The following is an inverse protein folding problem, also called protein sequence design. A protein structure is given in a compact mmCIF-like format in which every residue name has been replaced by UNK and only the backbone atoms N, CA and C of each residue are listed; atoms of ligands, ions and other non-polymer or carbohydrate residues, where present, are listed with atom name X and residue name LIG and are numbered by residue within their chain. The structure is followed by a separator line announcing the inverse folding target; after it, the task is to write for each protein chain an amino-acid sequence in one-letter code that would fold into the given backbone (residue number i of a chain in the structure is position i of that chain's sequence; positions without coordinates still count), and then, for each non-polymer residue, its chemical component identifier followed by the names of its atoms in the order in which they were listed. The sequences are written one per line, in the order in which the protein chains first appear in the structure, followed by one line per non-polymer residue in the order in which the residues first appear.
data_IF_642884285781
#
_entry.id   IF_642884285781
#
_cell.length_a   1.000
_cell.length_b   1.000
_cell.length_c   1.000
_cell.angle_alpha   90.00
_cell.angle_beta   90.00
_cell.angle_gamma   90.00
#
_symmetry.space_group_name_H-M   'P 1'
#
loop_
_entity.id
_entity.type
_entity.pdbx_description
1 polymer ?
#
# COMPACT_ATOMS: atom_id res chain seq x y z
N UNK A 1 24.09 29.77 -7.05
CA UNK A 1 23.15 29.90 -8.03
C UNK A 1 23.59 31.23 -8.99
N UNK A 2 24.14 32.48 -8.32
CA UNK A 2 24.83 33.25 -8.66
C UNK A 2 26.17 33.01 -9.73
N UNK A 3 26.87 31.67 -8.63
CA UNK A 3 28.10 31.71 -9.76
C UNK A 3 28.41 30.75 -10.61
N UNK A 4 27.30 30.36 -10.60
CA UNK A 4 26.74 29.15 -12.09
C UNK A 4 26.16 29.82 -13.24
N UNK A 5 24.78 30.45 -12.97
CA UNK A 5 23.72 30.97 -13.61
C UNK A 5 24.23 32.53 -13.54
N UNK A 6 24.97 33.26 -13.01
CA UNK A 6 24.98 34.77 -13.24
C UNK A 6 23.92 35.54 -13.04
N UNK A 7 23.95 36.58 -12.93
CA UNK A 7 23.49 37.81 -12.45
C UNK A 7 23.10 38.41 -11.14
N UNK A 8 22.98 39.40 -10.55
CA UNK A 8 22.81 39.72 -9.35
C UNK A 8 21.84 40.07 -8.35
N UNK A 9 21.97 39.93 -7.31
CA UNK A 9 21.37 39.40 -5.62
C UNK A 9 20.47 41.01 -4.99
N UNK A 10 19.40 40.75 -5.45
CA UNK A 10 19.07 41.84 -4.77
C UNK A 10 18.94 42.06 -3.09
N UNK A 11 18.75 43.03 -2.35
CA UNK A 11 19.02 42.98 -1.25
C UNK A 11 17.85 42.29 -0.47
N UNK A 12 18.36 41.19 0.52
CA UNK A 12 17.16 40.32 1.44
C UNK A 12 15.84 40.95 2.43
N UNK A 13 14.82 40.87 2.24
CA UNK A 13 14.14 41.49 2.88
C UNK A 13 13.82 40.18 3.93
N UNK A 14 13.60 40.57 5.51
CA UNK A 14 12.98 39.88 6.64
C UNK A 14 12.62 40.17 7.29
N UNK A 15 11.47 39.83 7.72
CA UNK A 15 10.04 40.14 7.71
C UNK A 15 9.64 38.82 8.63
N UNK A 16 9.10 39.43 10.09
CA UNK A 16 8.62 38.50 11.14
C UNK A 16 9.05 38.46 12.54
N UNK A 17 8.66 37.79 13.53
CA UNK A 17 9.83 38.17 14.50
C UNK A 17 11.09 37.51 14.44
N UNK A 18 12.10 38.73 15.14
CA UNK A 18 13.61 38.72 15.26
C UNK A 18 14.07 37.36 15.97
N UNK A 19 13.47 36.77 16.73
CA UNK A 19 13.64 35.73 17.98
C UNK A 19 13.25 34.25 17.42
N UNK A 20 13.99 33.30 16.90
CA UNK A 20 13.49 32.23 16.97
C UNK A 20 13.38 31.13 18.72
N UNK A 21 12.61 31.00 18.89
CA UNK A 21 12.33 30.53 20.31
C UNK A 21 13.44 29.11 20.29
N UNK A 22 14.40 29.14 21.36
CA UNK A 22 15.10 27.95 21.58
C UNK A 22 14.25 27.08 22.05
N UNK A 23 14.58 25.92 20.76
CA UNK A 23 13.93 24.47 21.81
C UNK A 23 14.55 23.71 22.22
N UNK A 24 14.42 23.64 23.78
CA UNK A 24 14.97 22.47 24.58
C UNK A 24 14.39 21.45 24.72
N UNK A 25 14.59 20.54 24.43
CA UNK A 25 14.40 18.55 24.55
C UNK A 25 14.87 18.42 25.40
N UNK A 26 14.55 17.58 27.08
CA UNK A 26 14.98 16.87 27.75
C UNK A 26 15.08 15.10 27.22
N UNK A 27 16.66 14.56 27.08
CA UNK A 27 16.81 13.50 26.70
C UNK A 27 17.48 12.62 27.92
N UNK A 28 16.31 11.54 27.85
CA UNK A 28 16.68 10.73 28.81
C UNK A 28 17.38 9.26 28.53
N UNK A 29 18.73 9.07 28.70
CA UNK A 29 19.65 7.98 27.65
C UNK A 29 19.48 6.78 28.41
N UNK A 30 18.24 6.47 29.39
CA UNK A 30 17.91 5.09 29.73
C UNK A 30 17.09 4.93 28.40
N UNK A 31 15.91 6.06 28.00
CA UNK A 31 15.21 5.78 26.66
C UNK A 31 15.76 4.96 25.39
N UNK A 32 17.13 5.78 25.44
CA UNK A 32 17.88 4.84 24.17
C UNK A 32 17.95 3.62 23.88
N UNK A 33 18.71 3.00 25.47
CA UNK A 33 18.89 1.70 25.23
C UNK A 33 17.66 1.05 25.25
N UNK A 34 16.21 1.59 25.94
CA UNK A 34 15.41 1.42 26.03
C UNK A 34 14.63 0.74 24.43
N UNK A 35 14.90 1.95 24.06
CA UNK A 35 14.38 1.44 22.08
C UNK A 35 14.95 0.94 21.11
N UNK A 36 16.69 1.53 21.73
CA UNK A 36 17.18 0.83 20.28
C UNK A 36 18.08 -0.32 20.73
N UNK A 37 17.95 -0.95 22.13
CA UNK A 37 18.63 -2.20 22.42
C UNK A 37 20.07 -2.30 22.88
N UNK A 38 20.63 -1.43 22.71
CA UNK A 38 21.85 -0.93 22.85
C UNK A 38 22.54 0.15 23.59
N UNK A 39 23.46 0.33 24.44
CA UNK A 39 23.92 1.57 25.41
C UNK A 39 24.78 2.35 24.74
N UNK A 40 24.62 3.26 25.05
CA UNK A 40 25.18 5.30 25.04
C UNK A 40 25.78 5.25 26.02
N UNK A 41 27.45 6.18 25.67
CA UNK A 41 27.69 6.54 26.71
C UNK A 41 27.31 8.13 26.96
N UNK A 42 27.22 9.07 28.32
CA UNK A 42 27.20 10.29 28.06
C UNK A 42 28.08 11.17 27.48
N UNK A 43 29.63 10.56 27.07
CA UNK A 43 30.30 11.21 26.23
C UNK A 43 30.03 11.15 24.98
N UNK A 44 29.86 9.52 24.36
CA UNK A 44 29.15 9.68 22.86
C UNK A 44 28.22 10.85 22.55
N UNK A 45 27.36 10.97 23.98
CA UNK A 45 25.91 11.22 23.15
C UNK A 45 26.28 12.95 23.47
N UNK A 46 27.34 13.25 24.22
CA UNK A 46 28.09 14.76 23.67
C UNK A 46 28.42 15.12 22.71
N UNK A 47 29.63 13.94 22.30
CA UNK A 47 30.30 14.05 21.15
C UNK A 47 29.27 14.31 19.73
N UNK A 48 28.41 13.43 19.86
CA UNK A 48 27.72 13.00 18.77
C UNK A 48 26.26 14.11 18.43
N UNK A 49 25.77 15.02 19.32
CA UNK A 49 24.63 15.84 19.16
C UNK A 49 25.78 17.41 19.27
N UNK A 50 26.65 17.64 20.02
CA UNK A 50 27.29 18.62 19.76
C UNK A 50 28.15 18.88 18.21
N UNK A 51 28.36 17.84 17.17
CA UNK A 51 28.34 17.80 16.12
C UNK A 51 27.98 18.04 15.15
N UNK A 52 26.38 17.76 15.66
CA UNK A 52 25.11 18.22 15.04
C UNK A 52 24.77 19.73 15.60
N UNK A 53 25.71 20.09 16.08
CA UNK A 53 25.11 21.54 16.11
C UNK A 53 24.27 21.96 17.80
N UNK A 54 23.70 21.27 18.61
CA UNK A 54 22.79 21.36 19.66
C UNK A 54 23.99 21.38 20.36
N UNK A 55 23.45 22.71 21.80
CA UNK A 55 24.36 22.78 22.57
C UNK A 55 23.50 21.47 24.01
N UNK A 56 24.66 21.62 24.58
CA UNK A 56 23.99 20.47 25.95
C UNK A 56 24.28 20.82 27.21
N UNK A 57 23.73 20.25 27.89
CA UNK A 57 23.55 20.12 29.97
C UNK A 57 22.92 18.84 30.20
N UNK A 58 24.67 18.80 30.83
CA UNK A 58 23.87 17.33 31.77
C UNK A 58 24.11 17.23 32.76
N UNK A 59 22.78 17.01 33.46
CA UNK A 59 22.07 17.10 34.94
C UNK A 59 21.86 15.40 35.21
N UNK A 60 22.76 14.47 35.98
CA UNK A 60 23.00 13.18 36.21
C UNK A 60 22.62 12.31 35.81
N UNK A 61 21.03 12.38 35.51
CA UNK A 61 20.14 11.19 34.60
C UNK A 61 19.68 11.97 33.02
N UNK A 62 19.70 13.21 33.35
CA UNK A 62 18.47 13.44 32.07
C UNK A 62 19.77 14.62 31.41
N UNK A 63 19.79 14.51 30.17
CA UNK A 63 20.42 15.51 29.33
C UNK A 63 19.27 16.67 28.55
N UNK A 64 19.49 17.91 28.85
CA UNK A 64 19.22 19.40 28.76
C UNK A 64 20.00 19.43 27.10
N UNK A 65 18.96 18.94 25.89
CA UNK A 65 19.67 19.65 24.43
C UNK A 65 18.75 20.90 23.89
N UNK A 66 19.37 21.84 23.78
CA UNK A 66 19.23 23.07 22.84
C UNK A 66 19.48 22.51 21.34
N UNK A 67 18.11 22.73 20.61
CA UNK A 67 18.30 22.40 19.39
C UNK A 67 18.52 23.63 18.57
N UNK A 68 19.35 23.80 17.48
CA UNK A 68 19.85 24.74 16.78
C UNK A 68 18.30 25.33 15.65
N UNK A 69 18.56 25.99 15.62
CA UNK A 69 17.19 27.00 14.54
C UNK A 69 17.15 26.34 13.39
N UNK A 70 17.76 25.50 12.34
CA UNK A 70 17.90 25.37 10.99
C UNK A 70 18.01 23.56 11.01
N UNK A 71 17.67 23.18 12.20
CA UNK A 71 16.46 22.00 12.55
C UNK A 71 15.39 22.21 12.87
N UNK A 72 14.26 22.44 12.31
CA UNK A 72 12.90 22.37 12.48
C UNK A 72 12.57 21.08 13.15
N UNK A 73 13.00 19.89 12.63
CA UNK A 73 12.67 18.54 12.39
C UNK A 73 12.60 17.86 14.38
N UNK A 74 13.82 17.88 14.58
CA UNK A 74 14.05 17.59 16.14
C UNK A 74 12.94 18.80 16.46
N UNK A 75 11.67 17.99 17.39
CA UNK A 75 10.83 18.30 18.18
C UNK A 75 10.68 17.24 19.83
N UNK A 76 10.96 16.13 19.28
CA UNK A 76 10.87 15.48 20.97
C UNK A 76 12.30 14.39 20.98
N UNK A 77 12.52 13.96 21.92
CA UNK A 77 13.65 13.08 22.34
C UNK A 77 13.68 11.63 21.58
N UNK A 78 12.44 11.43 21.08
CA UNK A 78 12.85 10.34 20.46
C UNK A 78 13.78 11.06 18.94
N UNK A 79 13.28 11.99 18.56
CA UNK A 79 13.96 12.98 17.40
C UNK A 79 15.96 12.38 17.73
N UNK A 80 16.46 13.29 19.04
CA UNK A 80 17.73 13.04 19.44
C UNK A 80 17.66 11.40 19.26
N UNK A 81 17.14 10.42 19.71
CA UNK A 81 17.35 8.76 20.14
C UNK A 81 17.90 8.59 18.40
N UNK A 82 16.82 8.96 17.56
CA UNK A 82 17.44 8.79 16.22
C UNK A 82 18.54 9.51 15.52
N UNK A 83 18.87 10.55 16.16
CA UNK A 83 19.91 11.43 15.60
C UNK A 83 21.37 10.47 16.42
N UNK A 84 21.17 10.15 17.60
CA UNK A 84 22.51 9.05 17.93
C UNK A 84 22.59 8.00 17.34
N UNK A 85 21.54 7.11 16.94
CA UNK A 85 21.60 5.57 16.49
C UNK A 85 21.95 6.04 14.84
N UNK A 86 21.77 6.93 13.90
CA UNK A 86 22.01 7.26 12.64
C UNK A 86 23.68 7.49 13.04
N UNK A 87 24.27 8.27 13.70
CA UNK A 87 25.48 8.48 13.89
C UNK A 87 26.47 7.13 14.67
N UNK A 88 25.89 6.61 15.56
CA UNK A 88 26.50 5.87 15.88
C UNK A 88 26.61 4.39 15.39
N UNK A 89 25.81 3.90 14.14
CA UNK A 89 25.54 3.15 13.45
C UNK A 89 24.64 2.18 13.55
N UNK A 90 23.98 1.85 12.56
CA UNK A 90 22.78 1.02 12.75
C UNK A 90 23.28 -0.54 12.60
N UNK A 91 24.34 -0.97 12.26
CA UNK A 91 24.86 -2.27 11.99
C UNK A 91 25.63 -2.58 13.56
N UNK A 92 25.31 -1.59 14.35
CA UNK A 92 25.71 -2.08 15.73
C UNK A 92 24.50 -2.64 16.56
N UNK A 93 23.18 -2.66 16.25
CA UNK A 93 22.05 -3.27 16.36
C UNK A 93 22.25 -4.63 16.07
N UNK A 94 22.17 -5.56 17.79
CA UNK A 94 21.88 -6.65 17.49
C UNK A 94 20.47 -7.40 16.68
N UNK A 95 21.01 -8.16 15.57
CA UNK A 95 19.82 -8.99 15.41
C UNK A 95 19.04 -9.99 15.84
N UNK A 96 17.93 -9.63 16.97
CA UNK A 96 17.51 -10.65 17.84
C UNK A 96 16.51 -11.44 16.82
N UNK A 97 16.42 -12.52 17.19
CA UNK A 97 15.47 -13.35 16.05
C UNK A 97 14.05 -12.89 17.13
N UNK A 98 12.81 -12.55 16.66
CA UNK A 98 11.66 -13.07 17.58
C UNK A 98 10.87 -14.10 18.17
N UNK A 99 10.87 -14.12 19.54
CA UNK A 99 10.38 -15.54 19.60
C UNK A 99 8.90 -15.93 19.56
N UNK A 100 8.98 -17.32 18.71
CA UNK A 100 7.92 -17.63 18.27
C UNK A 100 6.97 -18.08 19.65
N UNK A 101 5.68 -17.44 19.52
CA UNK A 101 4.53 -17.97 19.76
C UNK A 101 3.89 -19.28 19.38
N UNK A 102 4.37 -20.48 19.63
CA UNK A 102 4.10 -21.33 18.99
C UNK A 102 2.29 -21.68 18.97
N UNK A 103 1.73 -21.38 20.15
CA UNK A 103 0.13 -21.34 19.94
C UNK A 103 -1.06 -20.72 19.69
N UNK A 104 -0.34 -19.54 19.05
CA UNK A 104 -1.36 -18.53 17.86
C UNK A 104 -0.97 -18.79 16.55
N UNK A 105 -2.38 -18.61 15.96
CA UNK A 105 -2.98 -18.35 14.56
C UNK A 105 -2.02 -17.51 14.25
N UNK A 106 -1.31 -17.74 12.91
CA UNK A 106 -0.22 -16.78 12.48
C UNK A 106 -1.37 -15.83 11.33
N UNK A 107 -2.36 -16.74 10.83
CA UNK A 107 -3.55 -15.87 10.42
C UNK A 107 -4.64 -16.06 10.54
N UNK A 108 -5.31 -15.00 10.57
CA UNK A 108 -7.29 -15.12 11.04
C UNK A 108 -7.16 -15.75 9.63
N UNK A 109 -8.76 -16.20 10.07
CA UNK A 109 -9.84 -16.55 8.88
C UNK A 109 -9.78 -15.84 7.57
N UNK A 110 -9.50 -14.47 7.71
CA UNK A 110 -10.51 -14.33 6.42
C UNK A 110 -8.94 -13.26 5.74
N UNK A 111 -7.79 -13.67 6.30
CA UNK A 111 -6.38 -14.13 5.47
C UNK A 111 -5.95 -15.04 5.22
N UNK A 112 -6.58 -16.18 5.32
CA UNK A 112 -5.77 -17.30 4.94
C UNK A 112 -7.04 -17.55 3.86
N UNK A 113 -8.47 -16.86 3.58
CA UNK A 113 -9.41 -16.87 2.49
C UNK A 113 -8.78 -16.20 0.89
N UNK A 114 -8.05 -14.79 1.73
CA UNK A 114 -7.29 -14.40 0.98
C UNK A 114 -6.24 -14.25 0.13
N UNK A 115 -5.45 -14.79 0.73
CA UNK A 115 -4.07 -16.00 0.34
C UNK A 115 -5.00 -17.22 -0.42
N UNK A 116 -5.78 -18.18 0.09
CA UNK A 116 -5.97 -19.17 -0.74
C UNK A 116 -7.08 -19.13 -1.88
N UNK A 117 -7.35 -17.67 -2.28
CA UNK A 117 -8.04 -17.28 -3.48
C UNK A 117 -6.79 -16.83 -4.00
N UNK A 118 -5.50 -16.57 -3.50
CA UNK A 118 -4.37 -16.21 -4.86
C UNK A 118 -3.85 -16.92 -5.23
N UNK A 119 -3.82 -18.10 -4.36
CA UNK A 119 -3.61 -19.23 -4.99
C UNK A 119 -4.49 -19.92 -6.09
N UNK A 120 -5.46 -20.44 -5.52
CA UNK A 120 -6.41 -20.70 -6.27
C UNK A 120 -6.79 -20.40 -7.60
N UNK A 121 -6.83 -18.59 -8.07
CA UNK A 121 -6.66 -18.16 -9.08
C UNK A 121 -5.40 -18.37 -10.47
N UNK A 122 -4.11 -18.38 -9.39
CA UNK A 122 -3.14 -18.24 -10.27
C UNK A 122 -2.73 -20.06 -10.43
N UNK A 123 -3.30 -20.82 -10.16
CA UNK A 123 -2.99 -22.03 -10.34
C UNK A 123 -4.18 -22.38 -11.07
N UNK A 124 -5.20 -21.82 -11.89
CA UNK A 124 -5.64 -22.06 -13.23
C UNK A 124 -5.31 -21.04 -14.69
N UNK A 125 -3.88 -20.52 -14.23
CA UNK A 125 -3.36 -19.46 -15.47
C UNK A 125 -3.77 -18.05 -15.24
N UNK A 126 -4.84 -17.92 -14.26
CA UNK A 126 -4.57 -16.68 -13.90
C UNK A 126 -3.49 -15.46 -13.51
N UNK A 127 -3.01 -14.63 -14.20
CA UNK A 127 -2.10 -13.75 -13.27
C UNK A 127 -2.94 -12.23 -12.53
N UNK A 128 -2.00 -12.53 -11.45
CA UNK A 128 -2.21 -11.36 -10.46
C UNK A 128 -2.49 -9.75 -10.88
N UNK A 129 -2.88 -8.83 -10.66
CA UNK A 129 -2.87 -7.87 -10.73
C UNK A 129 -2.84 -6.73 -9.55
N UNK A 130 -2.21 -6.11 -9.37
CA UNK A 130 -2.78 -4.88 -7.92
C UNK A 130 -2.88 -3.87 -8.33
N UNK A 131 -4.24 -3.33 -8.29
CA UNK A 131 -4.50 -2.05 -8.94
C UNK A 131 -4.61 -0.91 -7.83
N UNK A 132 -5.14 0.47 -8.19
CA UNK A 132 -5.35 0.82 -7.27
C UNK A 132 -6.79 1.14 -7.20
N UNK A 133 -6.93 1.51 -5.39
CA UNK A 133 -8.48 1.94 -4.99
C UNK A 133 -9.09 2.65 -5.84
N UNK A 134 -8.41 3.14 -6.57
CA UNK A 134 -9.45 4.53 -7.05
C UNK A 134 -9.51 4.37 -8.68
N UNK A 135 -10.41 4.74 -8.98
CA UNK A 135 -10.96 4.76 -10.29
C UNK A 135 -11.59 6.56 -10.93
N UNK A 136 -11.69 5.54 -12.34
CA UNK A 136 -12.86 6.92 -12.94
C UNK A 136 -13.90 6.88 -12.73
N UNK A 137 -14.38 8.15 -12.14
CA UNK A 137 -16.03 7.52 -11.84
C UNK A 137 -17.06 7.63 -13.35
N UNK A 138 -16.44 7.63 -14.41
CA UNK A 138 -17.52 7.27 -15.51
C UNK A 138 -17.30 5.84 -15.35
N UNK A 139 -16.13 4.95 -15.86
CA UNK A 139 -16.19 3.90 -15.74
C UNK A 139 -16.33 2.68 -14.32
N UNK A 140 -16.20 3.53 -12.95
CA UNK A 140 -17.12 3.05 -12.37
C UNK A 140 -18.59 2.45 -12.10
N UNK A 141 -19.18 3.41 -12.62
CA UNK A 141 -20.65 3.86 -12.28
C UNK A 141 -21.28 2.66 -13.34
N UNK A 142 -20.79 2.22 -14.40
CA UNK A 142 -20.92 1.08 -15.48
C UNK A 142 -20.87 -0.40 -14.52
N UNK A 143 -20.26 0.05 -13.66
CA UNK A 143 -19.98 -1.92 -13.13
C UNK A 143 -21.10 -1.66 -11.82
N UNK A 144 -20.53 -0.47 -10.96
CA UNK A 144 -21.40 -0.12 -9.41
C UNK A 144 -22.82 0.63 -9.81
N UNK A 145 -23.65 0.30 -10.75
CA UNK A 145 -25.12 1.10 -11.05
C UNK A 145 -26.21 0.61 -9.79
N UNK A 146 -26.70 1.79 -8.93
CA UNK A 146 -27.43 1.72 -7.87
C UNK A 146 -26.77 2.38 -6.74
N UNK A 147 -25.64 2.35 -6.75
CA UNK A 147 -24.14 2.48 -5.35
C UNK A 147 -24.26 4.09 -5.00
N UNK A 148 -24.08 4.49 -3.89
CA UNK A 148 -23.46 5.99 -4.11
C UNK A 148 -22.34 6.03 -4.08
N UNK A 149 -21.67 7.07 -4.97
CA UNK A 149 -20.34 7.49 -5.42
C UNK A 149 -19.55 7.79 -4.16
N UNK A 150 -18.36 7.39 -3.82
CA UNK A 150 -17.44 7.58 -2.84
C UNK A 150 -16.52 9.02 -3.45
N UNK A 151 -16.30 10.28 -3.92
CA UNK A 151 -15.69 11.00 -4.35
C UNK A 151 -14.57 11.44 -3.40
N UNK A 152 -12.94 11.15 -3.85
CA UNK A 152 -12.34 12.00 -3.37
C UNK A 152 -11.88 13.58 -3.77
N UNK A 153 -11.51 14.00 -2.39
CA UNK A 153 -11.73 15.75 -2.49
C UNK A 153 -10.65 16.47 -3.35
N UNK A 154 -9.43 15.99 -3.00
CA UNK A 154 -8.21 16.02 -3.96
C UNK A 154 -7.21 14.86 -4.43
N UNK A 155 -8.20 14.27 -5.66
CA UNK A 155 -7.26 13.23 -6.26
C UNK A 155 -6.30 13.68 -6.89
N UNK A 156 -5.50 12.44 -7.25
CA UNK A 156 -3.80 12.68 -7.76
C UNK A 156 -3.92 13.12 -9.09
N UNK A 157 -5.06 12.10 -9.67
CA UNK A 157 -5.70 12.49 -10.68
C UNK A 157 -6.76 12.81 -11.03
N UNK A 158 -6.93 13.52 -12.67
CA UNK A 158 -8.56 13.26 -12.76
C UNK A 158 -9.02 12.18 -13.30
N UNK A 159 -8.53 10.93 -13.70
CA UNK A 159 -8.64 9.16 -13.70
C UNK A 159 -8.76 8.46 -12.58
N UNK A 160 -8.37 9.47 -11.47
CA UNK A 160 -8.40 8.56 -10.20
C UNK A 160 -9.71 8.90 -9.22
N UNK A 161 -10.46 9.79 -9.40
CA UNK A 161 -11.66 10.47 -9.03
C UNK A 161 -12.52 9.91 -7.79
N UNK A 162 -12.82 9.03 -7.29
CA UNK A 162 -13.12 8.14 -7.14
C UNK A 162 -13.02 6.83 -6.07
N UNK A 163 -12.82 6.41 -5.15
CA UNK A 163 -12.71 4.90 -4.50
C UNK A 163 -13.62 4.14 -5.45
N UNK A 164 -12.94 2.87 -5.70
CA UNK A 164 -13.84 1.80 -6.51
C UNK A 164 -14.98 0.61 -5.60
N UNK A 165 -16.01 0.90 -6.63
CA UNK A 165 -17.23 -0.01 -5.65
C UNK A 165 -17.36 -1.17 -6.29
N UNK A 166 -16.32 -1.50 -7.34
CA UNK A 166 -15.99 -2.64 -8.46
C UNK A 166 -14.47 -2.95 -8.65
N UNK A 167 -14.13 -4.14 -8.40
CA UNK A 167 -12.70 -4.92 -8.68
C UNK A 167 -12.47 -4.72 -10.50
N UNK A 168 -14.00 -4.61 -11.22
CA UNK A 168 -14.18 -5.05 -12.80
C UNK A 168 -13.86 -4.11 -13.21
N UNK A 169 -14.46 -2.84 -13.02
CA UNK A 169 -13.75 -1.80 -13.92
C UNK A 169 -11.94 -1.76 -13.77
N UNK A 170 -11.52 -1.59 -12.89
CA UNK A 170 -10.15 -1.76 -12.97
C UNK A 170 -9.51 -3.03 -14.04
N UNK A 171 -9.83 -4.02 -13.63
CA UNK A 171 -9.35 -4.91 -14.14
C UNK A 171 -9.82 -4.76 -16.16
N UNK A 172 -10.52 -4.43 -16.41
CA UNK A 172 -11.43 -3.69 -17.54
C UNK A 172 -10.46 -3.02 -18.15
N UNK A 173 -9.86 -1.70 -17.39
CA UNK A 173 -8.82 -1.08 -17.88
C UNK A 173 -8.08 -1.81 -18.21
N UNK A 174 -7.28 -2.35 -17.05
CA UNK A 174 -5.89 -2.92 -17.30
C UNK A 174 -6.28 -4.56 -18.73
N UNK A 175 -7.12 -5.10 -18.62
CA UNK A 175 -7.13 -5.94 -19.81
C UNK A 175 -7.23 -4.99 -21.49
N UNK A 176 -7.56 -3.75 -21.51
CA UNK A 176 -8.04 -2.93 -22.54
C UNK A 176 -6.53 -2.61 -22.82
N UNK A 177 -6.01 -2.39 -22.23
CA UNK A 177 -4.41 -1.48 -22.06
C UNK A 177 -3.67 -2.55 -22.31
N UNK A 178 -3.66 -3.52 -22.06
CA UNK A 178 -2.81 -4.71 -22.51
C UNK A 178 -3.13 -5.46 -23.95
N UNK A 179 -4.47 -5.73 -24.24
CA UNK A 179 -4.39 -5.86 -25.88
C UNK A 179 -4.26 -4.97 -26.37
N UNK A 180 -4.51 -3.55 -26.58
CA UNK A 180 -4.01 -2.04 -27.38
C UNK A 180 -2.63 -2.77 -27.19
N UNK A 181 -1.53 -2.88 -26.47
CA UNK A 181 -0.63 -3.86 -26.99
C UNK A 181 0.17 -4.60 -27.69
N UNK A 182 -0.92 -5.50 -27.71
CA UNK A 182 -0.65 -6.77 -28.59
C UNK A 182 -0.96 -8.04 -27.90
N UNK A 183 -1.09 -8.00 -26.61
CA UNK A 183 -1.72 -9.21 -25.49
C UNK A 183 -3.37 -9.71 -26.23
N UNK A 184 -2.69 -11.21 -26.40
CA UNK A 184 -4.26 -11.60 -26.84
C UNK A 184 -4.57 -12.56 -26.52
N UNK A 185 -3.93 -12.73 -25.42
CA UNK A 185 -4.10 -14.27 -24.72
C UNK A 185 -4.07 -13.78 -23.30
N UNK A 186 -5.39 -13.31 -22.26
CA UNK A 186 -5.59 -12.49 -20.61
C UNK A 186 -6.12 -13.21 -20.53
N UNK A 187 -5.37 -13.91 -18.87
CA UNK A 187 -6.41 -13.87 -17.75
C UNK A 187 -5.74 -12.78 -16.77
N UNK A 188 -6.35 -12.43 -16.17
CA UNK A 188 -6.43 -11.76 -14.83
C UNK A 188 -7.26 -11.62 -13.82
N UNK A 189 -6.46 -11.68 -12.36
CA UNK A 189 -6.76 -11.41 -11.20
C UNK A 189 -6.55 -10.55 -10.17
N UNK A 190 -7.43 -9.93 -9.58
CA UNK A 190 -7.35 -9.48 -8.04
C UNK A 190 -7.81 -9.79 -7.27
N UNK A 191 -7.50 -9.86 -5.88
CA UNK A 191 -7.65 -10.12 -4.45
C UNK A 191 -7.71 -8.81 -3.81
N UNK A 192 -9.11 -7.83 -3.53
CA UNK A 192 -8.55 -6.15 -3.18
C UNK A 192 -10.19 -5.82 -2.61
N UNK A 193 -9.45 -4.69 -1.81
CA UNK A 193 -11.12 -3.64 -1.19
C UNK A 193 -11.64 -3.24 -1.95
N UNK A 194 -12.97 -3.36 -2.37
CA UNK A 194 -13.73 -2.09 -2.77
C UNK A 194 -14.88 -1.70 -1.33
N UNK A 195 -15.05 -0.45 -1.81
CA UNK A 195 -15.83 0.55 -0.72
C UNK A 195 -17.37 1.18 -1.14
N UNK A 196 -17.96 0.32 0.23
CA UNK A 196 -19.50 1.15 -0.11
C UNK A 196 -19.79 2.19 1.15
N UNK A 197 -18.62 2.66 1.79
CA UNK A 197 -18.32 4.01 2.52
C UNK A 197 -18.14 4.92 2.62
N UNK A 198 -17.65 5.77 3.50
CA UNK A 198 -16.69 6.69 3.80
C UNK A 198 -15.74 6.41 5.63
N UNK A 199 -16.44 5.55 6.13
CA UNK A 199 -16.16 5.56 7.52
C UNK A 199 -15.56 4.10 7.62
N UNK A 200 -14.44 3.91 8.64
CA UNK A 200 -14.10 2.67 8.82
C UNK A 200 -14.42 1.38 9.21
N UNK A 201 -13.89 0.34 7.77
CA UNK A 201 -15.31 -0.62 7.55
C UNK A 201 -16.31 -0.72 6.57
N UNK A 202 -16.51 0.39 6.22
CA UNK A 202 -17.19 0.20 5.12
C UNK A 202 -16.50 0.44 3.53
N UNK A 203 -16.14 -1.51 4.00
CA UNK A 203 -15.29 -1.75 2.99
C UNK A 203 -14.98 -3.16 2.78
N UNK A 204 -15.51 -3.94 1.72
CA UNK A 204 -14.76 -5.59 1.60
C UNK A 204 -13.95 -5.94 0.81
N UNK A 205 -13.33 -6.92 1.28
CA UNK A 205 -12.63 -7.88 0.41
C UNK A 205 -13.20 -8.91 -0.84
N UNK A 206 -12.76 -8.33 -1.84
CA UNK A 206 -13.92 -8.95 -3.15
C UNK A 206 -12.43 -9.50 -4.12
N UNK A 207 -12.67 -10.78 -4.47
CA UNK A 207 -11.87 -11.49 -5.60
C UNK A 207 -13.02 -10.91 -6.76
N UNK A 208 -11.92 -10.55 -7.74
CA UNK A 208 -12.41 -10.47 -9.27
C UNK A 208 -11.63 -10.98 -10.26
N UNK A 209 -11.97 -11.48 -11.03
CA UNK A 209 -11.18 -12.11 -12.31
C UNK A 209 -11.88 -11.88 -13.78
N UNK A 210 -10.93 -11.88 -14.63
CA UNK A 210 -11.39 -11.71 -16.30
C UNK A 210 -10.28 -12.30 -17.24
N UNK A 211 -11.09 -12.91 -18.33
CA UNK A 211 -10.25 -14.02 -19.20
C UNK A 211 -10.31 -12.85 -21.06
N UNK A 212 -9.77 -12.69 -21.48
CA UNK A 212 -10.06 -12.46 -22.75
C UNK A 212 -8.95 -13.28 -23.44
N UNK A 213 -9.32 -13.53 -24.84
CA UNK A 213 -8.77 -14.13 -25.80
C UNK A 213 -8.87 -15.69 -26.07
N UNK A 214 -7.96 -16.47 -26.79
CA UNK A 214 -7.90 -18.04 -26.56
C UNK A 214 -7.73 -18.63 -25.31
N UNK A 215 -8.08 -19.62 -24.96
CA UNK A 215 -8.11 -20.54 -23.83
C UNK A 215 -6.30 -20.86 -23.72
N UNK A 216 -5.74 -21.31 -24.72
CA UNK A 216 -4.34 -21.44 -24.64
C UNK A 216 -3.80 -20.80 -25.90
N UNK A 217 -2.48 -20.91 -25.85
CA UNK A 217 -1.20 -20.34 -27.19
C UNK A 217 -1.51 -21.21 -27.77
N UNK A 218 -1.52 -20.99 -29.38
CA UNK A 218 -1.28 -22.04 -30.67
C UNK A 218 -0.31 -23.29 -30.29
N UNK A 219 -1.04 -24.35 -30.44
CA UNK A 219 0.27 -25.34 -30.03
C UNK A 219 0.19 -26.16 -31.29
N UNK A 220 0.75 -27.09 -31.56
CA UNK A 220 1.00 -28.16 -32.28
C UNK A 220 0.15 -29.46 -31.84
N UNK A 221 -0.59 -29.28 -30.83
CA UNK A 221 -1.65 -30.33 -30.67
C UNK A 221 -2.79 -30.51 -30.17
N UNK A 222 -3.50 -29.20 -30.26
CA UNK A 222 -4.82 -28.51 -30.18
C UNK A 222 -4.95 -27.36 -30.89
N UNK A 223 -6.43 -27.50 -31.48
CA UNK A 223 -7.03 -26.31 -32.03
C UNK A 223 -7.20 -25.30 -30.58
N UNK A 224 -6.33 -24.52 -30.88
CA UNK A 224 -7.06 -22.83 -30.12
C UNK A 224 -8.14 -22.75 -30.41
N UNK A 225 -8.89 -22.30 -28.63
CA UNK A 225 -10.56 -22.00 -29.20
C UNK A 225 -10.28 -20.43 -28.69
N UNK A 226 -11.50 -19.58 -28.54
CA UNK A 226 -11.56 -18.48 -27.81
C UNK A 226 -11.99 -18.56 -26.61
N UNK A 227 -12.13 -18.25 -25.65
CA UNK A 227 -12.70 -18.44 -23.45
C UNK A 227 -13.87 -18.01 -24.27
N UNK A 228 -14.65 -18.98 -23.10
CA UNK A 228 -16.29 -18.88 -23.35
C UNK A 228 -17.07 -18.76 -21.99
N UNK A 229 -18.06 -18.83 -21.84
CA UNK A 229 -18.42 -18.24 -20.17
C UNK A 229 -18.67 -19.66 -19.63
N UNK A 230 -18.08 -21.01 -19.92
CA UNK A 230 -18.25 -22.01 -19.38
C UNK A 230 -17.00 -22.57 -19.30
N UNK A 231 -16.00 -21.22 -19.43
CA UNK A 231 -14.55 -21.65 -18.96
C UNK A 231 -14.74 -20.68 -17.51
N UNK A 232 -15.22 -19.93 -17.63
CA UNK A 232 -15.31 -18.92 -16.71
C UNK A 232 -16.15 -19.11 -15.12
N UNK A 233 -17.14 -20.06 -15.82
CA UNK A 233 -18.21 -20.76 -14.59
C UNK A 233 -17.15 -21.95 -14.35
N UNK A 234 -16.38 -22.78 -14.62
CA UNK A 234 -15.82 -24.04 -14.07
C UNK A 234 -14.93 -23.23 -13.34
N UNK A 235 -13.61 -21.95 -13.79
CA UNK A 235 -12.93 -21.51 -12.96
C UNK A 235 -13.13 -20.85 -11.67
N UNK A 236 -14.69 -20.50 -11.64
CA UNK A 236 -15.61 -19.51 -10.38
C UNK A 236 -15.83 -20.76 -9.39
N UNK A 237 -16.76 -21.88 -10.20
CA UNK A 237 -17.13 -22.75 -9.07
C UNK A 237 -15.88 -24.03 -8.23
N UNK A 238 -14.94 -23.93 -9.41
CA UNK A 238 -13.53 -24.97 -8.76
C UNK A 238 -13.02 -23.73 -7.97
N UNK A 239 -12.66 -22.66 -8.17
CA UNK A 239 -12.37 -21.96 -6.74
C UNK A 239 -13.27 -21.63 -5.52
N UNK A 240 -14.46 -21.61 -6.22
CA UNK A 240 -15.51 -21.59 -4.45
C UNK A 240 -15.43 -23.31 -3.57
N UNK A 241 -14.92 -23.95 -4.49
CA UNK A 241 -15.08 -25.11 -4.01
C UNK A 241 -13.54 -25.43 -3.00
N UNK A 242 -12.62 -24.49 -3.70
CA UNK A 242 -11.20 -24.34 -2.82
C UNK A 242 -11.48 -23.54 -1.77
N UNK A 243 -12.29 -22.43 -1.55
CA UNK A 243 -12.44 -22.06 -0.76
C UNK A 243 -13.28 -22.48 0.26
N UNK A 244 -13.64 -23.54 0.48
CA UNK A 244 -15.21 -24.00 1.21
C UNK A 244 -16.43 -24.73 1.10
N UNK A 245 -16.83 -23.64 -0.25
CA UNK A 245 -18.11 -23.48 -0.43
C UNK A 245 -18.07 -25.16 -0.71
N UNK A 246 -19.39 -25.54 -0.39
CA UNK A 246 -19.87 -27.01 -0.66
C UNK A 246 -20.59 -26.54 -1.82
N UNK A 247 -20.04 -27.92 -3.37
CA UNK A 247 -20.62 -27.85 -4.62
C UNK A 247 -22.41 -27.83 -4.42
N UNK A 248 -22.80 -28.63 -4.12
CA UNK A 248 -24.15 -28.60 -3.51
C UNK A 248 -25.18 -27.08 -3.47
N UNK A 249 -24.72 -26.72 -3.02
CA UNK A 249 -24.61 -25.30 -2.25
C UNK A 249 -24.57 -23.97 -3.73
N UNK A 250 -23.96 -24.48 -4.51
CA UNK A 250 -23.97 -23.51 -6.09
C UNK A 250 -25.18 -23.75 -6.70
N UNK A 251 -25.67 -22.69 -7.50
CA UNK A 251 -26.55 -23.36 -8.80
C UNK A 251 -26.03 -21.61 -9.81
N UNK A 252 -26.09 -22.21 -10.53
CA UNK A 252 -25.71 -21.20 -11.95
C UNK A 252 -27.58 -20.44 -12.53
N UNK A 253 -27.38 -18.99 -12.14
CA UNK A 253 -28.32 -18.22 -12.65
C UNK A 253 -28.17 -17.71 -14.24
N UNK A 254 -28.99 -17.46 -14.17
CA UNK A 254 -29.51 -16.49 -16.03
C UNK A 254 -29.67 -15.16 -15.87
N UNK A 255 -29.99 -14.51 -14.16
CA UNK A 255 -29.80 -12.98 -13.65
C UNK A 255 -28.79 -12.22 -13.89
N UNK A 256 -28.28 -11.25 -14.93
CA UNK A 256 -27.44 -10.39 -15.13
C UNK A 256 -27.13 -8.99 -14.23
N UNK A 257 -26.46 -8.73 -14.32
CA UNK A 257 -26.72 -6.93 -14.38
C UNK A 257 -26.47 -6.60 -15.85
N UNK A 258 -27.16 -5.26 -15.84
CA UNK A 258 -26.97 -4.44 -16.82
C UNK A 258 -26.50 -4.40 -17.69
N UNK A 259 -24.71 -4.11 -16.90
CA UNK A 259 -23.27 -3.95 -17.77
C UNK A 259 -22.92 -5.28 -18.12
N UNK A 260 -23.82 -5.96 -17.96
CA UNK A 260 -23.20 -8.03 -18.98
C UNK A 260 -24.07 -8.06 -19.96
N UNK A 261 -23.56 -8.60 -21.13
CA UNK A 261 -24.30 -9.24 -21.95
C UNK A 261 -25.69 -10.04 -21.96
N UNK A 262 -26.96 -9.81 -21.87
CA UNK A 262 -27.57 -11.22 -21.24
C UNK A 262 -28.06 -12.53 -21.82
N UNK A 263 -27.48 -12.86 -23.10
CA UNK A 263 -27.10 -13.84 -23.44
C UNK A 263 -25.76 -14.96 -23.61
N UNK A 264 -24.78 -14.17 -22.82
CA UNK A 264 -23.37 -13.97 -22.82
C UNK A 264 -22.85 -14.09 -21.42
N UNK A 265 -23.90 -14.02 -20.52
CA UNK A 265 -22.79 -13.39 -19.28
C UNK A 265 -23.31 -14.58 -17.99
#
# INVERSE_FOLDING_TARGET
ILKICGGSASKYLITGPNSQKKKVINLNIRKFKDIIGISISNQEVNKILTSLGCKIKINKKIIKVEVPSWRPDISQDIDLIEELIRIKGFDKIELIKPEKNRDKETLNFKQKLFHLSQRALASKGYMETVTWSFTDSKIDKEFAKGEKEIKIFNPISLDLNVLRRSIFSNLAIHLKKNQDRGKEYLSLFEVGPTFFGINPGEQQTIVGAIKSGAVSRKNWLENSRNVDVFDVISDTIRTLIELGVNENDLYISDKTKNCYHPGRS
#
